data_IF_749939304497
#
_entry.id   IF_749939304497
#
_cell.length_a   1.000
_cell.length_b   1.000
_cell.length_c   1.000
_cell.angle_alpha   90.00
_cell.angle_beta   90.00
_cell.angle_gamma   90.00
#
_symmetry.space_group_name_H-M   'P 1'
#
loop_
_entity.id
_entity.type
_entity.pdbx_description
1 polymer ?
#
# COMPACT_ATOMS: atom_id res chain seq x y z
N UNK A 1 -16.61 -5.99 -20.22
CA UNK A 1 -15.94 -4.99 -18.93
C UNK A 1 -16.29 -4.42 -17.88
N UNK A 2 -14.84 -4.61 -17.03
CA UNK A 2 -15.48 -4.93 -15.60
C UNK A 2 -16.14 -4.49 -14.94
N UNK A 3 -16.73 -5.34 -13.44
CA UNK A 3 -17.46 -4.97 -12.95
C UNK A 3 -16.54 -4.45 -11.58
N UNK A 4 -16.42 -3.34 -11.42
CA UNK A 4 -15.77 -2.65 -10.03
C UNK A 4 -16.26 -2.77 -8.97
N UNK A 5 -16.91 -3.64 -8.59
CA UNK A 5 -17.57 -4.33 -7.14
C UNK A 5 -16.22 -5.62 -7.06
N UNK A 6 -16.80 -6.41 -8.22
CA UNK A 6 -15.66 -7.75 -9.01
C UNK A 6 -14.02 -7.69 -7.90
N UNK A 7 -13.13 -6.16 -9.07
CA UNK A 7 -12.26 -5.60 -8.17
C UNK A 7 -12.28 -5.31 -7.04
N UNK A 8 -12.77 -4.97 -6.61
CA UNK A 8 -13.03 -4.40 -4.84
C UNK A 8 -13.39 -5.51 -4.08
N UNK A 9 -13.71 -6.41 -4.67
CA UNK A 9 -13.74 -7.64 -3.71
C UNK A 9 -12.65 -8.74 -3.59
N UNK A 10 -11.59 -8.66 -5.11
CA UNK A 10 -10.92 -9.34 -4.75
C UNK A 10 -9.71 -8.52 -4.26
N UNK A 11 -9.59 -7.31 -4.30
CA UNK A 11 -8.27 -6.42 -3.45
C UNK A 11 -8.61 -6.95 -1.99
N UNK A 12 -10.09 -6.84 -1.39
CA UNK A 12 -10.30 -6.67 -0.01
C UNK A 12 -10.23 -8.53 0.39
N UNK A 13 -10.27 -9.07 -0.81
CA UNK A 13 -9.82 -10.75 0.00
C UNK A 13 -8.07 -10.56 0.14
N UNK A 14 -7.26 -10.02 -0.66
CA UNK A 14 -5.84 -10.12 -1.01
C UNK A 14 -5.04 -9.66 -0.03
N UNK A 15 -6.32 -8.61 0.46
CA UNK A 15 -5.47 -7.43 1.92
C UNK A 15 -5.22 -8.42 2.83
N UNK A 16 -5.77 -9.72 2.62
CA UNK A 16 -5.57 -10.73 4.28
C UNK A 16 -3.94 -11.63 4.45
N UNK A 17 -4.30 -11.66 2.93
CA UNK A 17 -2.58 -12.68 2.95
C UNK A 17 -1.06 -12.51 1.89
N UNK A 18 -1.49 -10.80 1.33
CA UNK A 18 -0.77 -10.58 0.19
C UNK A 18 -0.21 -9.19 0.99
N UNK A 19 0.65 -8.59 0.11
CA UNK A 19 0.94 -7.05 0.37
C UNK A 19 0.91 -6.42 -0.59
N UNK A 20 -0.14 -5.29 -0.41
CA UNK A 20 -0.68 -4.41 -0.89
C UNK A 20 0.01 -2.89 -1.26
N UNK A 21 0.74 -2.78 -2.95
CA UNK A 21 1.05 -1.55 -2.96
C UNK A 21 0.35 -0.30 -3.88
N UNK A 22 0.10 0.79 -3.22
CA UNK A 22 -0.89 1.37 -4.26
C UNK A 22 0.13 2.90 -4.05
N UNK A 23 0.13 3.71 -5.28
CA UNK A 23 0.79 4.72 -6.01
C UNK A 23 -0.11 5.97 -6.12
N UNK A 24 0.50 7.15 -6.09
CA UNK A 24 -0.62 8.31 -6.66
C UNK A 24 -2.10 7.97 -5.97
N UNK A 25 -3.19 8.01 -7.17
CA UNK A 25 -4.58 8.12 -6.94
C UNK A 25 -4.97 6.53 -6.81
N UNK A 26 -4.59 5.36 -6.53
CA UNK A 26 -4.82 3.98 -6.61
C UNK A 26 -5.11 3.66 -5.01
N UNK A 27 -5.00 4.54 -4.13
CA UNK A 27 -5.02 4.16 -2.65
C UNK A 27 -6.83 4.72 -2.62
N UNK A 28 -7.39 5.37 -3.70
CA UNK A 28 -9.04 5.37 -3.41
C UNK A 28 -9.94 4.00 -3.60
N UNK A 29 -8.93 3.03 -4.25
CA UNK A 29 -10.16 1.38 -4.39
C UNK A 29 -9.79 1.24 -2.92
N UNK A 30 -8.91 1.44 -2.35
CA UNK A 30 -8.68 1.58 -0.49
C UNK A 30 -9.88 1.72 0.20
N UNK A 31 -10.05 3.15 0.00
CA UNK A 31 -11.34 3.68 0.70
C UNK A 31 -12.48 2.99 0.37
N UNK A 32 -12.73 2.61 -1.02
CA UNK A 32 -14.22 2.73 -1.09
C UNK A 32 -14.59 1.13 -1.08
N UNK A 33 -13.40 0.24 -0.51
CA UNK A 33 -13.92 -1.07 0.02
C UNK A 33 -13.17 -1.08 1.37
N UNK A 34 -13.21 -0.04 1.92
CA UNK A 34 -12.85 0.18 3.77
C UNK A 34 -11.89 -0.96 3.97
N UNK A 35 -11.01 -0.42 3.21
CA UNK A 35 -9.48 -1.47 3.04
C UNK A 35 -8.50 -0.47 3.80
N UNK A 36 -7.63 -0.85 5.05
CA UNK A 36 -6.41 -0.69 5.94
C UNK A 36 -7.12 0.77 6.78
N UNK A 37 -8.62 1.03 7.07
CA UNK A 37 -8.76 2.02 7.86
C UNK A 37 -8.28 2.34 8.95
N UNK A 38 -7.61 3.28 9.47
CA UNK A 38 -6.54 4.05 10.69
C UNK A 38 -5.50 3.74 10.22
N UNK A 39 -5.01 2.80 9.42
CA UNK A 39 -3.37 2.47 8.69
C UNK A 39 -2.88 4.28 8.36
N UNK A 40 -1.42 3.91 8.69
CA UNK A 40 -0.73 5.37 7.56
C UNK A 40 -0.48 5.08 6.36
N UNK A 41 -0.59 6.10 5.45
CA UNK A 41 -0.48 6.36 3.99
C UNK A 41 -0.03 7.41 3.75
N UNK A 42 0.52 7.64 2.54
CA UNK A 42 0.55 8.95 1.58
C UNK A 42 0.12 8.85 -0.01
N UNK A 43 -0.20 9.75 0.09
CA UNK A 43 -0.85 9.62 -1.33
C UNK A 43 -0.67 10.74 -2.58
N UNK A 44 -1.21 11.26 -3.53
CA UNK A 44 -1.39 12.00 -4.31
C UNK A 44 -2.05 13.55 -3.17
N UNK A 45 -1.30 14.11 -3.30
CA UNK A 45 -1.52 15.91 -2.42
C UNK A 45 -3.13 16.07 -2.70
N UNK A 46 -3.61 15.57 -3.89
CA UNK A 46 -4.83 15.81 -4.56
C UNK A 46 -6.00 15.31 -3.79
N UNK A 47 -5.57 14.22 -3.00
CA UNK A 47 -6.74 13.32 -2.27
C UNK A 47 -6.46 13.52 -0.99
N UNK A 48 -5.64 13.84 -0.45
CA UNK A 48 -5.26 14.10 1.09
C UNK A 48 -6.43 14.75 2.07
N UNK A 49 -7.11 15.28 2.19
CA UNK A 49 -8.42 16.39 2.24
C UNK A 49 -9.64 15.15 2.30
N UNK A 50 -9.49 14.09 1.62
CA UNK A 50 -10.50 13.07 0.98
C UNK A 50 -10.23 11.90 2.16
N UNK A 51 -8.78 11.43 2.39
CA UNK A 51 -8.08 10.26 2.85
C UNK A 51 -7.74 10.52 4.47
N UNK A 52 -7.35 12.28 5.00
CA UNK A 52 -6.99 12.33 6.14
C UNK A 52 -7.94 11.75 7.06
N UNK A 53 -9.50 11.72 7.25
CA UNK A 53 -10.72 11.71 8.26
C UNK A 53 -10.51 9.93 8.65
N UNK A 54 -10.28 9.10 7.44
CA UNK A 54 -10.22 7.52 7.72
C UNK A 54 -8.82 7.00 7.43
N UNK A 55 -7.31 7.95 7.71
CA UNK A 55 -6.31 7.48 7.79
C UNK A 55 -5.17 8.16 8.30
N UNK A 56 -4.46 7.64 8.82
CA UNK A 56 -3.41 8.32 9.10
C UNK A 56 -2.41 8.98 8.23
N UNK A 57 -2.53 10.00 7.64
CA UNK A 57 -1.55 10.61 6.21
C UNK A 57 -0.29 11.15 6.88
N UNK A 58 0.32 11.06 6.31
CA UNK A 58 2.05 11.11 6.80
C UNK A 58 2.33 11.80 5.20
N UNK A 59 2.73 13.29 5.59
CA UNK A 59 3.04 13.82 4.21
C UNK A 59 4.77 13.97 4.30
N UNK A 60 5.45 13.74 4.91
CA UNK A 60 7.06 13.83 5.27
C UNK A 60 8.13 12.99 4.19
N UNK A 61 7.17 11.74 4.15
CA UNK A 61 7.26 10.03 4.21
C UNK A 61 7.14 10.29 2.10
N UNK A 62 8.19 9.40 1.35
CA UNK A 62 7.59 9.42 0.39
C UNK A 62 7.48 8.12 0.10
N UNK A 63 7.50 6.88 0.29
CA UNK A 63 6.67 5.95 0.66
C UNK A 63 6.54 5.53 2.13
N UNK A 64 5.50 5.29 2.55
CA UNK A 64 4.97 5.28 3.85
C UNK A 64 4.75 3.28 3.98
N UNK A 65 4.93 2.46 5.08
CA UNK A 65 4.88 1.06 4.92
C UNK A 65 4.37 1.00 6.31
N UNK A 66 2.89 0.05 6.15
CA UNK A 66 2.57 -0.02 7.58
C UNK A 66 1.69 -1.51 7.41
N UNK A 67 2.33 -2.30 8.47
CA UNK A 67 2.30 -3.75 8.03
C UNK A 67 2.60 -3.55 6.39
N UNK A 68 1.59 -4.96 5.76
CA UNK A 68 1.00 -5.11 4.65
C UNK A 68 0.72 -4.22 3.25
N UNK A 69 0.74 -2.74 3.75
CA UNK A 69 -0.18 -1.85 2.75
C UNK A 69 1.48 -1.18 2.46
N UNK A 70 1.72 -0.48 1.72
CA UNK A 70 2.48 0.26 0.80
C UNK A 70 2.12 1.32 -0.01
N UNK A 71 2.32 2.77 0.10
CA UNK A 71 1.94 3.52 -0.42
C UNK A 71 3.03 4.75 -0.76
N UNK A 72 2.40 5.31 -1.56
CA UNK A 72 3.62 6.71 -2.29
C UNK A 72 3.06 7.63 -3.23
N UNK A 73 3.26 8.91 -2.71
CA UNK A 73 2.59 10.09 -3.64
C UNK A 73 2.54 9.96 -4.89
N UNK A 74 2.90 9.44 -5.92
CA UNK A 74 3.05 9.73 -7.44
C UNK A 74 4.21 9.71 -8.26
N UNK A 75 4.09 9.51 -9.59
CA UNK A 75 5.11 8.89 -10.23
C UNK A 75 6.70 9.68 -10.19
N UNK A 76 6.82 11.12 -9.55
CA UNK A 76 8.11 11.29 -8.82
C UNK A 76 8.92 10.52 -8.35
N UNK A 77 7.71 9.78 -7.52
CA UNK A 77 8.80 8.58 -6.31
C UNK A 77 8.57 7.17 -6.94
N UNK A 78 8.57 6.83 -8.30
CA UNK A 78 7.69 5.86 -8.68
C UNK A 78 9.46 4.86 -8.45
N UNK A 79 10.55 4.94 -8.42
CA UNK A 79 11.65 4.63 -8.58
C UNK A 79 11.61 4.31 -7.10
N UNK A 80 12.08 4.86 -5.98
CA UNK A 80 12.12 4.96 -4.80
C UNK A 80 10.76 3.98 -4.80
N UNK A 81 9.71 4.23 -4.89
CA UNK A 81 8.97 3.19 -4.26
C UNK A 81 8.96 1.83 -4.52
N UNK A 82 9.19 1.62 -6.03
CA UNK A 82 9.59 0.45 -6.87
C UNK A 82 10.95 -0.17 -5.83
N UNK A 83 11.99 0.16 -5.81
CA UNK A 83 13.27 -0.02 -4.98
C UNK A 83 12.88 -0.80 -3.40
N UNK A 84 11.59 0.52 -2.80
CA UNK A 84 11.43 -0.10 -1.38
C UNK A 84 10.72 -1.29 -1.53
N UNK A 85 9.97 -1.78 -2.51
CA UNK A 85 9.27 -3.04 -2.50
C UNK A 85 10.29 -4.30 -2.80
N UNK A 86 11.57 -3.79 -3.47
CA UNK A 86 12.16 -4.66 -4.07
C UNK A 86 13.04 -5.34 -2.59
N UNK A 87 13.40 -4.36 -1.81
CA UNK A 87 14.26 -4.64 -0.32
C UNK A 87 13.45 -4.97 0.51
N UNK A 88 12.10 -4.91 0.11
CA UNK A 88 10.74 -5.71 1.30
C UNK A 88 10.88 -7.12 0.72
N UNK A 89 11.08 -7.28 -0.53
CA UNK A 89 10.82 -8.44 -1.00
C UNK A 89 11.75 -9.64 -0.58
N UNK A 90 13.21 -9.01 -0.57
CA UNK A 90 14.71 -9.20 -0.33
C UNK A 90 14.95 -9.74 1.04
N UNK A 91 14.52 -9.03 2.08
CA UNK A 91 14.77 -9.13 3.45
C UNK A 91 13.45 -10.33 3.73
N UNK A 92 12.05 -10.53 3.34
CA UNK A 92 11.47 -11.99 3.61
C UNK A 92 11.99 -12.57 2.97
N UNK A 93 12.76 -13.36 2.24
CA UNK A 93 13.41 -14.44 1.82
C UNK A 93 14.43 -14.62 2.44
N UNK A 94 15.95 -13.48 2.88
CA UNK A 94 16.27 -13.83 4.02
C UNK A 94 15.90 -14.52 5.44
N UNK A 95 15.15 -13.62 5.64
CA UNK A 95 14.03 -14.10 6.97
C UNK A 95 13.91 -15.59 6.88
N UNK A 96 12.85 -16.41 5.87
CA UNK A 96 12.74 -17.30 5.22
C UNK A 96 13.73 -18.18 5.76
N UNK A 97 14.69 -17.89 4.55
CA UNK A 97 16.23 -18.76 5.34
C UNK A 97 16.67 -19.24 6.03
N UNK A 98 16.92 -17.52 7.02
CA UNK A 98 17.36 -17.93 8.49
C UNK A 98 15.90 -18.86 9.64
N UNK A 99 15.09 -18.57 8.86
CA UNK A 99 14.33 -19.61 9.73
C UNK A 99 14.14 -20.73 9.57
N UNK A 100 14.76 -21.37 8.12
CA UNK A 100 14.56 -22.91 7.76
C UNK A 100 15.97 -23.22 8.69
N UNK A 101 16.98 -22.63 8.90
CA UNK A 101 18.63 -23.61 9.84
C UNK A 101 17.98 -23.16 11.07
N UNK A 102 16.73 -23.09 11.80
CA UNK A 102 16.43 -23.00 12.91
C UNK A 102 16.13 -24.03 13.42
#
# INVERSE_FOLDING_TARGET
MDDPARFGSYIKEKVKDSNIAAIGSAPLVLVINCIGIGKSITTSPKLKSDLEPLYKYVDDEKVVVDGNLRTSQGPANAFLFALKIVELLRNKQEDQEASKIL
#
